data_IF_897106716018
#
_entry.id   IF_897106716018
#
_cell.length_a   1.000
_cell.length_b   1.000
_cell.length_c   1.000
_cell.angle_alpha   90.00
_cell.angle_beta   90.00
_cell.angle_gamma   90.00
#
_symmetry.space_group_name_H-M   'P 1'
#
loop_
_entity.id
_entity.type
_entity.pdbx_description
1 polymer ?
#
# COMPACT_ATOMS: atom_id res chain seq x y z
N UNK A 1 -56.08 15.21 15.20
CA UNK A 1 -55.67 15.14 13.69
C UNK A 1 -55.39 16.73 13.17
N UNK A 2 -54.54 17.76 14.03
CA UNK A 2 -54.66 18.91 13.24
C UNK A 2 -52.80 18.90 12.70
N UNK A 3 -52.71 19.06 11.72
CA UNK A 3 -51.56 19.10 10.65
C UNK A 3 -50.99 20.24 11.33
N UNK A 4 -49.87 20.47 11.44
CA UNK A 4 -49.23 22.00 11.73
C UNK A 4 -48.10 21.34 10.31
N UNK A 5 -48.14 22.51 9.23
CA UNK A 5 -47.17 22.24 8.30
C UNK A 5 -45.73 23.40 9.08
N UNK A 6 -44.62 23.26 9.30
CA UNK A 6 -43.76 23.84 9.63
C UNK A 6 -43.36 24.44 7.75
N UNK A 7 -42.80 25.96 7.71
CA UNK A 7 -42.15 26.46 6.68
C UNK A 7 -40.99 26.97 7.20
N UNK A 8 -40.07 26.64 5.94
CA UNK A 8 -38.55 26.80 5.66
C UNK A 8 -38.46 28.01 5.09
N UNK A 9 -38.23 29.29 6.01
CA UNK A 9 -38.71 30.54 5.70
C UNK A 9 -36.48 30.90 5.25
N UNK A 10 -36.01 31.07 3.95
CA UNK A 10 -34.77 30.84 3.82
C UNK A 10 -34.43 32.36 3.13
N UNK A 11 -34.15 33.46 4.00
CA UNK A 11 -33.12 34.31 4.03
C UNK A 11 -32.15 34.50 3.37
N UNK A 12 -32.08 34.78 2.04
CA UNK A 12 -30.89 34.69 0.89
C UNK A 12 -30.30 35.75 0.80
N UNK A 13 -29.54 36.09 1.47
CA UNK A 13 -28.79 37.60 1.84
C UNK A 13 -28.04 37.90 0.59
N UNK A 14 -27.75 38.83 -0.13
CA UNK A 14 -27.02 38.76 -0.82
C UNK A 14 -25.66 39.77 -0.76
N UNK A 15 -24.77 38.81 -0.84
CA UNK A 15 -23.25 39.86 -1.05
C UNK A 15 -22.61 40.11 -1.76
N UNK A 16 -23.02 41.43 -2.24
CA UNK A 16 -22.09 42.73 -3.00
C UNK A 16 -20.77 42.72 -3.34
N UNK A 17 -20.07 42.35 -4.12
CA UNK A 17 -18.95 42.24 -4.42
C UNK A 17 -18.68 43.60 -4.92
N UNK A 18 -18.42 44.36 -4.31
CA UNK A 18 -17.13 45.84 -3.85
C UNK A 18 -15.45 45.02 -3.89
N UNK A 19 -15.15 45.52 -5.85
CA UNK A 19 -13.79 45.46 -6.02
C UNK A 19 -12.63 46.61 -5.38
N UNK A 20 -11.86 46.73 -4.76
CA UNK A 20 -10.92 47.14 -4.44
C UNK A 20 -9.43 46.83 -4.20
N UNK A 21 -8.51 46.59 -4.76
CA UNK A 21 -7.25 46.66 -4.18
C UNK A 21 -6.50 47.50 -3.20
N UNK A 22 -6.31 46.95 -2.28
CA UNK A 22 -4.68 47.55 -1.27
C UNK A 22 -4.42 46.35 -0.36
N UNK A 23 -3.23 46.13 0.22
CA UNK A 23 -2.85 44.64 1.15
C UNK A 23 -2.84 45.51 2.56
N UNK A 24 -2.90 43.83 3.04
CA UNK A 24 -2.51 43.79 4.45
C UNK A 24 -2.56 42.66 5.09
N UNK A 25 -2.00 42.20 5.97
CA UNK A 25 -2.02 40.54 6.58
C UNK A 25 -3.22 40.57 7.47
N UNK A 26 -4.03 39.78 7.33
CA UNK A 26 -4.64 38.90 8.68
C UNK A 26 -6.11 38.39 8.20
N UNK A 27 -5.80 36.85 8.14
CA UNK A 27 -7.04 35.67 8.04
C UNK A 27 -8.06 36.06 9.02
N UNK A 28 -8.62 36.11 9.28
CA UNK A 28 -10.02 36.47 10.34
C UNK A 28 -10.06 35.01 10.48
N UNK A 29 -9.83 34.28 11.41
CA UNK A 29 -10.78 32.86 11.91
C UNK A 29 -12.35 32.87 11.83
N UNK A 30 -13.20 32.54 11.56
CA UNK A 30 -14.70 32.48 11.84
C UNK A 30 -15.09 31.72 12.49
N UNK A 31 -15.44 31.61 13.98
CA UNK A 31 -15.95 30.62 14.78
C UNK A 31 -17.15 30.46 14.39
N UNK A 32 -18.06 29.47 14.28
CA UNK A 32 -19.49 29.87 14.07
C UNK A 32 -19.35 28.63 15.53
N UNK A 33 -19.98 29.62 16.13
CA UNK A 33 -20.65 28.67 17.83
C UNK A 33 -21.94 28.36 17.61
N UNK A 34 -22.69 27.42 17.50
CA UNK A 34 -24.50 26.71 18.15
C UNK A 34 -25.53 27.91 17.33
N UNK A 35 -25.71 26.98 16.53
CA UNK A 35 -27.05 27.53 16.18
C UNK A 35 -28.72 27.32 17.46
N UNK A 36 -29.01 28.24 17.96
CA UNK A 36 -30.14 28.31 19.50
C UNK A 36 -31.62 28.56 18.42
N UNK A 37 -32.01 27.72 18.04
CA UNK A 37 -33.45 27.62 18.27
C UNK A 37 -34.31 28.21 18.74
N UNK A 38 -35.08 29.28 17.99
CA UNK A 38 -36.11 30.10 19.00
C UNK A 38 -37.28 30.77 18.28
N UNK A 39 -38.42 30.09 19.12
CA UNK A 39 -39.80 30.87 18.71
C UNK A 39 -39.52 32.13 17.68
N UNK A 40 -40.68 32.11 16.31
CA UNK A 40 -40.50 33.08 16.01
C UNK A 40 -41.13 34.86 16.52
N UNK A 41 -41.64 34.59 17.85
CA UNK A 41 -42.21 35.51 19.18
C UNK A 41 -41.39 35.88 19.38
N UNK A 42 -39.74 34.96 19.99
CA UNK A 42 -39.11 35.98 20.59
C UNK A 42 -38.70 35.19 22.08
N UNK A 43 -39.92 34.29 22.41
CA UNK A 43 -40.12 33.70 24.21
C UNK A 43 -39.11 32.64 23.90
N UNK A 44 -38.37 32.48 24.91
CA UNK A 44 -37.45 31.33 24.99
C UNK A 44 -38.56 29.99 25.52
N UNK A 45 -37.68 28.62 25.25
CA UNK A 45 -38.68 27.38 25.62
C UNK A 45 -38.32 27.33 27.31
N UNK A 46 -39.26 26.57 27.76
CA UNK A 46 -38.87 26.50 29.45
C UNK A 46 -39.66 25.09 28.91
N UNK A 47 -39.05 23.80 30.25
CA UNK A 47 -39.21 22.59 30.89
C UNK A 47 -38.89 21.74 29.94
N UNK A 48 -38.20 20.88 30.56
CA UNK A 48 -38.07 20.32 32.62
C UNK A 48 -37.15 19.43 32.86
N UNK A 49 -36.67 19.91 33.97
CA UNK A 49 -35.40 19.44 34.92
C UNK A 49 -35.15 17.70 34.82
N UNK A 50 -34.14 17.16 35.01
CA UNK A 50 -33.74 16.16 35.30
C UNK A 50 -32.65 15.02 35.17
N UNK A 51 -31.60 14.99 35.10
CA UNK A 51 -30.50 14.99 36.30
C UNK A 51 -28.92 15.57 35.95
N UNK A 52 -27.95 15.67 36.64
CA UNK A 52 -26.49 15.48 36.61
C UNK A 52 -26.05 14.91 35.72
N UNK A 53 -25.42 15.18 34.05
CA UNK A 53 -24.78 14.19 33.70
C UNK A 53 -24.31 15.58 33.10
N UNK A 54 -22.88 16.31 33.45
CA UNK A 54 -22.42 17.01 31.94
C UNK A 54 -21.71 15.98 31.32
N UNK A 55 -22.07 15.84 29.97
CA UNK A 55 -21.70 15.43 28.74
C UNK A 55 -20.02 15.79 28.81
N UNK A 56 -19.36 15.28 29.65
CA UNK A 56 -18.37 16.08 29.24
C UNK A 56 -18.16 15.55 27.42
N UNK A 57 -17.83 16.64 26.98
CA UNK A 57 -16.74 16.66 25.90
C UNK A 57 -15.84 15.80 25.69
N UNK A 58 -16.06 14.49 26.04
CA UNK A 58 -14.45 13.85 25.97
C UNK A 58 -14.48 13.55 24.34
N UNK A 59 -13.55 15.07 24.35
CA UNK A 59 -13.07 14.89 23.29
C UNK A 59 -11.76 13.85 23.17
N UNK A 60 -12.10 12.67 22.84
CA UNK A 60 -11.04 12.05 22.30
C UNK A 60 -9.73 11.99 21.97
N UNK A 61 -8.80 12.05 23.05
CA UNK A 61 -7.66 11.69 22.98
C UNK A 61 -7.16 10.51 21.79
N UNK A 62 -8.04 10.15 20.54
CA UNK A 62 -8.00 9.29 19.64
C UNK A 62 -6.09 8.82 19.64
N UNK A 63 -5.22 9.52 19.24
CA UNK A 63 -3.83 9.90 19.33
C UNK A 63 -3.50 8.97 20.44
N UNK A 64 -3.92 9.57 21.56
CA UNK A 64 -3.24 8.82 22.77
C UNK A 64 -3.18 7.55 22.47
N UNK A 65 -4.45 6.70 22.74
CA UNK A 65 -5.15 5.36 22.58
C UNK A 65 -4.06 4.74 21.45
N UNK A 66 -4.05 5.17 20.45
CA UNK A 66 -3.52 4.67 18.83
C UNK A 66 -1.79 4.61 19.61
N UNK A 67 -1.08 5.68 19.73
CA UNK A 67 0.36 5.43 20.71
C UNK A 67 0.41 4.34 21.13
N UNK A 68 -0.67 4.22 22.27
CA UNK A 68 -0.23 3.12 22.83
C UNK A 68 -0.86 1.70 22.32
N UNK A 69 -1.09 1.56 21.50
CA UNK A 69 -1.59 0.28 20.81
C UNK A 69 -0.13 0.11 19.75
N UNK A 70 0.82 1.34 18.95
CA UNK A 70 1.69 1.44 19.01
C UNK A 70 3.15 0.74 19.41
N UNK A 71 2.84 1.41 20.49
CA UNK A 71 4.16 1.16 21.71
C UNK A 71 3.78 -0.56 22.18
N UNK A 72 2.89 -1.10 22.26
CA UNK A 72 2.35 -2.18 22.36
C UNK A 72 1.79 -3.38 21.14
N UNK A 73 1.98 -3.47 20.05
CA UNK A 73 1.58 -3.72 19.44
C UNK A 73 1.33 -5.61 19.31
N UNK A 74 2.15 -6.58 19.95
CA UNK A 74 1.86 -7.63 20.81
C UNK A 74 0.92 -8.05 21.52
N UNK A 75 0.44 -6.78 21.79
CA UNK A 75 -0.88 -7.40 22.64
C UNK A 75 -2.01 -7.63 22.56
N UNK A 76 -2.22 -7.40 21.40
CA UNK A 76 -3.12 -7.76 19.89
C UNK A 76 -2.96 -9.10 19.07
N UNK A 77 -3.58 -10.13 19.80
CA UNK A 77 -3.69 -11.40 19.06
C UNK A 77 -4.38 -11.32 17.73
N UNK A 78 -3.68 -11.63 16.73
CA UNK A 78 -4.02 -12.30 15.59
C UNK A 78 -5.16 -13.17 15.80
N UNK A 79 -6.10 -13.39 14.83
CA UNK A 79 -6.84 -14.43 14.78
C UNK A 79 -6.11 -15.70 14.27
N UNK A 80 -6.43 -16.73 14.79
CA UNK A 80 -5.48 -18.28 14.45
C UNK A 80 -6.16 -18.37 13.33
N UNK A 81 -7.35 -18.38 12.41
CA UNK A 81 -8.08 -18.21 11.07
C UNK A 81 -6.85 -17.35 9.67
N UNK A 82 -6.35 -16.96 10.63
CA UNK A 82 -5.15 -15.97 9.28
C UNK A 82 -4.09 -16.57 8.93
N UNK A 83 -3.81 -17.59 9.03
CA UNK A 83 -2.25 -18.78 9.25
C UNK A 83 -1.44 -17.91 8.93
N UNK A 84 -0.85 -17.33 9.67
CA UNK A 84 1.05 -16.59 8.98
C UNK A 84 1.79 -17.17 10.06
N UNK A 85 3.43 -16.57 10.12
CA UNK A 85 3.99 -16.88 10.68
C UNK A 85 4.67 -15.31 10.85
N UNK A 86 4.94 -14.24 12.42
CA UNK A 86 5.27 -13.68 12.97
C UNK A 86 6.72 -13.51 12.85
N UNK A 87 7.09 -12.59 11.99
CA UNK A 87 8.58 -12.25 12.06
C UNK A 87 8.86 -11.11 13.03
N UNK A 88 8.21 -10.42 13.71
CA UNK A 88 8.70 -9.49 14.78
C UNK A 88 8.30 -8.50 14.60
N UNK A 89 8.34 -7.83 13.24
CA UNK A 89 8.25 -6.45 13.00
C UNK A 89 6.50 -6.11 12.80
N UNK A 90 6.34 -4.67 12.80
CA UNK A 90 5.02 -3.67 12.86
C UNK A 90 4.86 -2.63 12.08
N UNK A 91 3.63 -2.29 11.16
CA UNK A 91 3.37 -1.64 10.25
C UNK A 91 2.09 -0.97 10.96
N UNK A 92 2.09 0.43 10.15
CA UNK A 92 0.54 1.19 11.01
C UNK A 92 0.24 2.06 9.81
N UNK A 93 -0.60 2.29 9.15
CA UNK A 93 -1.68 3.31 8.60
C UNK A 93 -2.76 4.12 9.45
N UNK A 94 -2.89 5.08 8.79
CA UNK A 94 -4.07 6.08 9.45
C UNK A 94 -5.39 5.95 8.04
N UNK A 95 -6.61 5.49 8.38
CA UNK A 95 -7.41 5.76 7.57
C UNK A 95 -8.58 5.72 8.15
N UNK A 96 -9.60 6.92 7.30
CA UNK A 96 -11.00 7.30 7.37
C UNK A 96 -11.79 5.54 6.74
N UNK A 97 -12.40 5.02 7.72
CA UNK A 97 -13.15 3.72 7.07
C UNK A 97 -14.68 3.45 8.08
N UNK A 98 -14.88 4.23 9.04
CA UNK A 98 -16.69 4.47 9.72
C UNK A 98 -17.42 5.85 9.32
N UNK A 99 -16.26 7.14 8.33
CA UNK A 99 -17.47 7.90 8.11
C UNK A 99 -17.40 8.87 9.31
N UNK A 100 -16.56 8.61 10.24
CA UNK A 100 -16.86 9.48 12.00
C UNK A 100 -15.85 10.56 11.96
N UNK A 101 -15.11 10.84 10.59
CA UNK A 101 -14.16 12.05 10.98
C UNK A 101 -12.77 11.94 11.54
N UNK A 102 -12.84 10.81 11.58
CA UNK A 102 -11.41 10.80 12.87
C UNK A 102 -11.20 9.46 11.99
N UNK A 103 -9.37 9.46 11.76
CA UNK A 103 -8.97 8.16 10.74
C UNK A 103 -9.32 6.96 11.90
N UNK A 104 -9.41 5.69 11.31
CA UNK A 104 -9.03 4.51 12.10
C UNK A 104 -7.29 3.98 12.35
N UNK A 105 -7.30 3.39 12.98
CA UNK A 105 -5.65 2.67 12.60
C UNK A 105 -6.03 1.36 12.34
N UNK A 106 -4.68 1.10 11.14
CA UNK A 106 -4.49 -0.20 10.92
C UNK A 106 -3.59 -0.91 11.33
N UNK A 107 -2.95 -2.05 11.95
CA UNK A 107 -1.89 -2.72 12.61
C UNK A 107 -1.90 -3.60 11.37
N UNK A 108 -0.25 -3.61 10.84
CA UNK A 108 0.03 -5.14 9.89
C UNK A 108 0.86 -5.64 11.16
N UNK A 109 0.42 -6.88 11.13
CA UNK A 109 1.94 -7.93 11.72
C UNK A 109 2.71 -8.55 10.63
N UNK A 110 4.14 -8.26 11.07
CA UNK A 110 4.90 -8.63 9.80
C UNK A 110 4.96 -10.05 9.62
N UNK A 111 4.70 -10.88 8.62
CA UNK A 111 4.78 -12.56 8.10
C UNK A 111 5.46 -12.45 6.88
N UNK A 112 5.71 -13.75 6.80
CA UNK A 112 6.80 -14.14 5.92
C UNK A 112 6.18 -14.34 4.39
N UNK A 113 4.42 -14.52 4.63
CA UNK A 113 3.69 -15.05 3.00
C UNK A 113 2.65 -14.04 3.09
N UNK A 114 2.41 -13.53 4.56
CA UNK A 114 1.03 -13.03 4.74
C UNK A 114 1.07 -12.10 6.22
N UNK A 115 0.87 -10.84 5.94
CA UNK A 115 0.77 -10.33 6.84
C UNK A 115 -0.97 -9.64 7.20
N UNK A 116 -1.32 -10.27 8.69
CA UNK A 116 -2.43 -9.79 9.27
C UNK A 116 -2.78 -8.29 9.31
N UNK A 117 -3.85 -7.77 9.05
CA UNK A 117 -4.67 -6.26 9.66
C UNK A 117 -5.46 -6.60 10.54
N UNK A 118 -4.74 -5.76 11.57
CA UNK A 118 -6.31 -5.58 12.30
C UNK A 118 -6.13 -4.24 12.66
N UNK A 119 -7.85 -3.90 12.44
CA UNK A 119 -8.31 -2.37 12.79
C UNK A 119 -8.61 -2.35 13.51
N UNK A 120 -8.69 -0.96 13.99
CA UNK A 120 -8.73 -0.38 15.64
C UNK A 120 -9.56 0.89 15.45
N UNK A 121 -10.71 0.79 16.11
CA UNK A 121 -11.54 1.90 16.22
C UNK A 121 -11.81 2.98 17.51
N UNK A 122 -12.00 4.37 17.95
CA UNK A 122 -12.20 4.79 19.18
C UNK A 122 -13.69 4.49 19.68
N UNK A 123 -13.86 3.55 20.79
CA UNK A 123 -15.21 3.17 21.08
C UNK A 123 -15.72 4.54 22.15
N UNK A 124 -17.01 4.07 22.32
CA UNK A 124 -17.76 5.32 23.27
C UNK A 124 -17.23 5.24 24.92
N UNK A 125 -16.29 4.54 25.20
CA UNK A 125 -15.49 4.60 26.23
C UNK A 125 -14.06 5.45 25.87
N UNK A 126 -14.14 6.05 24.32
CA UNK A 126 -12.67 6.34 24.12
C UNK A 126 -11.41 5.68 24.19
N UNK A 127 -11.64 4.42 24.22
CA UNK A 127 -10.33 3.18 24.28
C UNK A 127 -10.72 2.54 22.61
N UNK A 128 -9.11 2.54 22.30
CA UNK A 128 -8.89 2.01 21.07
C UNK A 128 -9.52 0.13 21.23
N UNK A 129 -10.19 0.03 20.69
CA UNK A 129 -10.88 -1.59 20.53
C UNK A 129 -10.46 -2.19 19.13
N UNK A 130 -9.89 -3.33 19.11
CA UNK A 130 -9.29 -4.06 17.80
C UNK A 130 -10.28 -4.92 17.52
N UNK A 131 -10.48 -4.85 15.87
CA UNK A 131 -11.15 -6.16 15.54
C UNK A 131 -10.99 -7.65 15.37
N UNK A 132 -12.11 -8.53 15.43
CA UNK A 132 -11.93 -9.96 16.23
C UNK A 132 -11.24 -10.63 14.85
N UNK A 133 -11.80 -9.88 13.41
CA UNK A 133 -11.23 -10.28 12.45
C UNK A 133 -10.20 -9.28 11.85
N UNK A 134 -9.63 -10.19 11.29
CA UNK A 134 -8.54 -9.13 10.19
C UNK A 134 -8.12 -9.24 8.83
N UNK A 135 -7.92 -8.13 8.17
CA UNK A 135 -7.97 -8.17 6.84
C UNK A 135 -6.36 -8.97 6.05
N UNK A 136 -5.94 -9.25 5.24
CA UNK A 136 -4.57 -10.24 4.97
C UNK A 136 -4.06 -9.30 3.95
N UNK A 137 -2.52 -9.28 3.63
CA UNK A 137 -1.62 -8.49 2.91
C UNK A 137 -0.78 -9.70 2.57
N UNK A 138 -0.65 -9.64 1.15
CA UNK A 138 0.87 -10.20 1.14
C UNK A 138 0.72 -11.52 -0.02
N UNK A 139 1.16 -12.74 0.17
CA UNK A 139 1.38 -13.84 -1.12
C UNK A 139 0.99 -15.17 -0.48
N UNK A 140 0.16 -15.49 0.69
CA UNK A 140 -0.51 -16.57 1.01
C UNK A 140 -0.51 -17.90 0.74
N UNK A 141 0.06 -19.09 1.23
CA UNK A 141 0.31 -20.12 0.60
C UNK A 141 1.65 -20.54 -0.28
N UNK A 142 1.21 -21.30 -1.29
CA UNK A 142 2.17 -21.56 -2.31
C UNK A 142 3.22 -20.09 -3.44
N UNK A 143 2.46 -19.00 -2.57
CA UNK A 143 3.38 -17.73 -3.79
C UNK A 143 1.98 -17.31 -4.77
N UNK A 144 1.40 -17.51 -5.11
CA UNK A 144 0.61 -17.90 -6.23
C UNK A 144 -0.63 -16.74 -5.80
N UNK A 145 -1.44 -16.40 -4.77
CA UNK A 145 -1.74 -15.49 -4.55
C UNK A 145 -1.41 -13.92 -4.16
N UNK A 146 -2.34 -12.91 -4.33
CA UNK A 146 -1.55 -11.46 -4.23
C UNK A 146 -2.84 -11.06 -3.64
N UNK A 147 -2.89 -11.05 -2.17
CA UNK A 147 -3.60 -10.26 -1.06
C UNK A 147 -3.27 -8.63 -0.85
N UNK A 148 -3.80 -7.61 -0.99
CA UNK A 148 -3.55 -6.17 -0.78
C UNK A 148 -5.08 -5.81 -0.08
N UNK A 149 -4.14 -4.87 0.90
CA UNK A 149 -5.52 -3.60 1.31
C UNK A 149 -5.39 -2.28 1.01
N UNK A 150 -6.83 -1.89 0.77
CA UNK A 150 -6.94 -0.44 0.53
C UNK A 150 -8.17 0.48 0.97
N UNK A 151 -8.19 1.34 1.16
CA UNK A 151 -9.05 2.23 1.80
C UNK A 151 -10.27 2.79 0.95
N UNK A 152 -11.06 3.00 1.74
CA UNK A 152 -12.47 3.76 0.60
C UNK A 152 -12.31 4.99 0.65
N UNK A 153 -12.23 5.80 -0.85
CA UNK A 153 -12.22 6.98 -0.74
C UNK A 153 -13.06 7.84 -0.12
N UNK A 154 -14.83 7.15 -0.39
CA UNK A 154 -15.57 7.87 0.72
C UNK A 154 -15.67 8.25 1.88
N UNK A 155 -14.99 6.85 2.60
CA UNK A 155 -14.55 6.75 4.06
C UNK A 155 -15.55 5.79 4.90
N UNK A 156 -15.98 4.89 3.60
CA UNK A 156 -16.95 3.78 4.18
C UNK A 156 -16.52 2.52 4.41
N UNK A 157 -15.32 1.97 4.59
CA UNK A 157 -14.24 1.38 5.15
C UNK A 157 -13.33 0.71 4.40
N UNK A 158 -12.85 -0.21 4.39
CA UNK A 158 -11.62 -0.97 4.34
C UNK A 158 -11.70 -2.21 2.81
N UNK A 159 -10.92 -1.92 1.76
CA UNK A 159 -11.15 -2.90 0.56
C UNK A 159 -9.89 -4.22 0.88
N UNK A 160 -10.46 -5.08 0.95
CA UNK A 160 -9.18 -6.70 0.64
C UNK A 160 -9.12 -6.73 -1.13
N UNK A 161 -8.53 -6.43 -1.71
CA UNK A 161 -7.94 -7.24 -3.03
C UNK A 161 -7.28 -8.20 -3.11
N UNK A 162 -8.03 -9.16 -3.71
CA UNK A 162 -7.23 -10.56 -4.21
C UNK A 162 -7.05 -11.13 -5.73
N UNK A 163 -6.13 -11.32 -5.93
CA UNK A 163 -5.47 -11.70 -6.94
C UNK A 163 -4.63 -13.06 -7.10
N UNK A 164 -4.08 -13.33 -8.44
CA UNK A 164 -2.87 -14.28 -8.36
C UNK A 164 -2.29 -14.38 -9.27
N UNK A 165 -1.01 -14.55 -9.16
CA UNK A 165 -0.10 -14.50 -10.37
C UNK A 165 -0.41 -15.10 -11.60
N UNK A 166 -0.47 -14.51 -12.89
CA UNK A 166 -1.04 -14.74 -14.33
C UNK A 166 -2.66 -14.68 -14.57
N UNK A 167 -3.41 -14.06 -13.32
CA UNK A 167 -4.45 -13.88 -13.61
C UNK A 167 -4.19 -12.13 -14.27
N UNK A 168 -5.41 -11.95 -15.14
CA UNK A 168 -5.77 -10.69 -15.09
C UNK A 168 -6.70 -9.91 -15.01
N UNK A 169 -7.26 -10.74 -13.78
CA UNK A 169 -8.23 -10.19 -12.99
C UNK A 169 -7.64 -10.21 -11.13
N UNK A 170 -8.69 -9.07 -10.98
CA UNK A 170 -8.53 -9.28 -9.28
C UNK A 170 -9.89 -9.01 -8.97
N UNK A 171 -10.38 -9.24 -7.51
CA UNK A 171 -11.48 -9.14 -7.16
C UNK A 171 -11.66 -8.47 -6.37
N UNK A 172 -12.21 -7.10 -6.00
CA UNK A 172 -12.50 -6.42 -4.38
C UNK A 172 -13.19 -6.77 -3.54
N UNK A 173 -13.23 -6.59 -2.68
CA UNK A 173 -14.47 -6.74 -1.48
C UNK A 173 -14.63 -5.92 0.23
N UNK A 174 -14.92 -5.03 -0.14
CA UNK A 174 -15.61 -3.67 0.72
C UNK A 174 -15.72 -4.74 2.69
N UNK A 175 -14.83 -4.61 3.24
CA UNK A 175 -15.32 -4.73 4.29
C UNK A 175 -15.44 -3.46 5.40
N UNK A 176 -16.85 -3.72 5.81
CA UNK A 176 -17.45 -2.26 6.76
C UNK A 176 -17.10 -3.02 8.70
N UNK A 177 -16.49 -1.91 9.51
CA UNK A 177 -17.15 -2.17 10.77
C UNK A 177 -18.28 -2.36 11.29
N UNK A 178 -18.27 -3.23 11.84
CA UNK A 178 -19.82 -3.68 12.48
C UNK A 178 -19.14 -3.56 14.04
N UNK A 179 -19.16 -3.04 14.73
CA UNK A 179 -18.35 -2.83 16.58
C UNK A 179 -16.78 -3.52 16.22
N UNK A 180 -16.69 -5.11 16.69
CA UNK A 180 -15.60 -5.46 16.55
C UNK A 180 -15.50 -6.38 15.17
N UNK A 181 -16.61 -6.42 14.54
CA UNK A 181 -16.15 -7.28 13.42
C UNK A 181 -16.13 -6.81 12.10
N UNK A 182 -15.47 -7.08 11.12
CA UNK A 182 -15.18 -6.98 9.55
C UNK A 182 -16.60 -7.28 8.90
N UNK A 183 -17.73 -6.53 8.64
CA UNK A 183 -18.42 -7.23 7.63
C UNK A 183 -17.82 -7.00 6.16
N UNK A 184 -18.00 -7.82 5.42
CA UNK A 184 -17.61 -8.05 3.93
C UNK A 184 -18.38 -7.96 3.25
N UNK A 185 -18.39 -7.06 2.15
CA UNK A 185 -19.55 -6.95 1.50
C UNK A 185 -19.97 -7.29 -0.14
N UNK A 186 -20.26 -7.19 -1.03
CA UNK A 186 -20.54 -7.97 -2.31
C UNK A 186 -18.81 -7.54 -2.85
N UNK A 187 -18.65 -8.77 -3.63
CA UNK A 187 -17.33 -8.55 -4.55
C UNK A 187 -17.34 -7.87 -5.51
N UNK A 188 -16.42 -7.33 -6.27
CA UNK A 188 -16.27 -6.36 -7.66
C UNK A 188 -14.86 -7.01 -8.14
N UNK A 189 -14.96 -7.63 -9.28
CA UNK A 189 -14.04 -8.18 -10.29
C UNK A 189 -13.51 -6.98 -11.09
N UNK A 190 -12.21 -6.74 -11.38
CA UNK A 190 -11.29 -5.58 -12.60
C UNK A 190 -10.36 -6.09 -12.81
N UNK A 191 -10.29 -5.58 -13.62
CA UNK A 191 -8.59 -5.60 -13.96
C UNK A 191 -7.30 -5.43 -13.79
N UNK A 192 -6.58 -6.27 -13.46
CA UNK A 192 -5.21 -6.59 -12.45
C UNK A 192 -4.36 -5.15 -12.25
N UNK A 193 -4.49 -4.51 -13.76
CA UNK A 193 -3.80 -3.70 -14.29
C UNK A 193 -4.12 -2.23 -13.91
N UNK A 194 -5.81 -1.99 -13.58
CA UNK A 194 -6.45 -1.04 -13.54
C UNK A 194 -6.66 -0.86 -11.71
N UNK A 195 -7.62 0.67 -11.84
CA UNK A 195 -7.35 0.99 -10.32
C UNK A 195 -9.09 1.18 -10.55
N UNK A 196 -9.82 0.87 -9.28
CA UNK A 196 -11.45 1.28 -9.01
C UNK A 196 -11.45 2.49 -8.46
N UNK A 197 -12.09 3.38 -9.13
CA UNK A 197 -12.16 4.83 -8.47
C UNK A 197 -12.08 4.98 -7.02
N UNK A 198 -12.78 4.37 -6.09
CA UNK A 198 -13.22 5.00 -4.85
C UNK A 198 -12.00 3.89 -3.69
N UNK A 199 -11.22 2.89 -4.53
CA UNK A 199 -9.81 2.58 -3.81
C UNK A 199 -8.47 3.82 -3.35
N UNK A 200 -8.01 4.19 -2.25
CA UNK A 200 -7.12 5.07 -2.12
C UNK A 200 -5.94 3.74 -1.80
N UNK A 201 -4.82 4.07 -2.15
CA UNK A 201 -3.48 3.13 -2.01
C UNK A 201 -2.89 3.38 -0.35
N UNK A 202 -2.93 2.84 0.64
CA UNK A 202 -2.18 2.89 1.94
C UNK A 202 -0.41 2.90 2.04
N UNK A 203 -0.45 3.94 2.46
CA UNK A 203 1.41 4.75 3.32
C UNK A 203 1.35 3.89 4.35
N UNK A 204 1.56 3.11 4.37
CA UNK A 204 2.30 1.93 5.39
C UNK A 204 3.67 2.43 6.47
N UNK A 205 4.03 2.77 7.77
CA UNK A 205 4.58 3.06 8.56
C UNK A 205 5.43 2.42 9.61
N UNK A 206 6.88 2.04 9.57
CA UNK A 206 7.08 0.88 10.88
C UNK A 206 6.53 1.67 11.96
N UNK A 207 5.94 1.45 12.85
CA UNK A 207 5.17 1.71 14.53
C UNK A 207 6.20 2.24 15.03
N UNK A 208 7.92 2.47 14.93
CA UNK A 208 8.63 3.30 15.58
C UNK A 208 8.89 4.86 14.87
N UNK A 209 7.87 5.04 13.72
CA UNK A 209 7.96 6.12 13.38
C UNK A 209 6.56 6.70 13.59
N UNK A 210 6.51 7.79 14.56
CA UNK A 210 5.61 8.60 15.18
C UNK A 210 5.21 9.76 14.18
N UNK A 211 5.57 10.52 13.28
CA UNK A 211 5.38 11.54 13.02
C UNK A 211 3.50 11.41 11.99
N UNK A 212 3.08 9.94 11.28
CA UNK A 212 2.29 9.73 10.60
C UNK A 212 1.07 10.05 12.06
N UNK A 213 0.72 9.50 13.29
CA UNK A 213 -0.30 9.58 14.23
C UNK A 213 -0.25 11.22 14.47
N UNK A 214 0.84 11.97 14.75
CA UNK A 214 1.10 13.34 14.95
C UNK A 214 0.28 14.24 13.78
N UNK A 215 0.68 14.10 12.99
CA UNK A 215 -0.22 14.59 11.74
C UNK A 215 -1.76 14.38 11.54
N UNK A 216 -1.98 13.07 12.04
CA UNK A 216 -3.22 12.92 12.23
C UNK A 216 -4.08 13.04 11.57
N UNK A 217 -3.48 13.31 10.13
CA UNK A 217 -4.48 12.52 8.61
C UNK A 217 -4.13 11.64 8.07
N UNK A 218 -5.47 10.76 6.99
CA UNK A 218 -5.04 9.60 6.81
C UNK A 218 -3.79 9.33 5.77
N UNK A 219 -3.20 8.46 6.05
CA UNK A 219 -1.98 7.72 5.07
C UNK A 219 -1.91 7.21 4.31
N UNK A 220 -2.83 7.82 3.09
CA UNK A 220 -3.40 7.42 1.91
C UNK A 220 -3.51 8.58 0.93
N UNK A 221 -3.68 7.98 -0.03
CA UNK A 221 -3.02 8.37 -1.78
C UNK A 221 -3.92 8.13 -3.03
N UNK A 222 -4.51 8.69 -3.11
CA UNK A 222 -5.45 7.95 -4.65
C UNK A 222 -4.31 7.31 -5.61
N UNK A 223 -4.59 6.27 -5.78
CA UNK A 223 -3.36 5.98 -7.12
C UNK A 223 -3.30 6.47 -7.90
N UNK A 224 -2.41 6.72 -8.58
CA UNK A 224 -2.12 7.73 -9.43
C UNK A 224 -3.17 7.11 -10.56
N UNK A 225 -4.10 7.68 -10.56
CA UNK A 225 -5.03 7.39 -12.04
C UNK A 225 -4.15 7.47 -13.28
N UNK A 226 -4.00 6.29 -14.30
CA UNK A 226 -3.64 6.84 -15.68
C UNK A 226 -3.77 8.35 -16.46
N UNK A 227 -3.63 9.56 -15.60
CA UNK A 227 -2.77 10.32 -16.47
C UNK A 227 -1.44 9.39 -17.07
N UNK A 228 -2.18 9.31 -18.26
CA UNK A 228 -0.33 9.29 -18.87
C UNK A 228 0.65 10.04 -18.12
N UNK A 229 1.06 9.54 -17.65
CA UNK A 229 2.70 10.44 -17.10
C UNK A 229 3.11 11.11 -19.16
N UNK A 230 3.35 12.39 -18.78
CA UNK A 230 3.81 12.83 -19.75
C UNK A 230 4.76 11.12 -20.43
N UNK A 231 4.86 11.01 -21.87
CA UNK A 231 5.37 9.66 -22.19
C UNK A 231 6.93 10.48 -22.22
N UNK A 232 7.39 9.62 -21.22
CA UNK A 232 8.67 9.94 -20.78
C UNK A 232 8.60 8.56 -19.93
N UNK A 233 8.18 7.16 -20.34
CA UNK A 233 9.00 6.43 -20.03
C UNK A 233 10.60 6.13 -20.37
N UNK A 234 11.21 6.84 -19.59
CA UNK A 234 12.54 6.57 -19.66
C UNK A 234 12.88 5.49 -19.45
N UNK A 235 13.17 4.95 -21.15
CA UNK A 235 13.74 3.66 -21.79
C UNK A 235 15.04 3.66 -20.83
N UNK A 236 15.68 2.98 -20.10
CA UNK A 236 17.03 2.67 -19.95
C UNK A 236 17.14 1.78 -20.74
N UNK A 237 18.35 1.27 -21.50
CA UNK A 237 19.07 1.04 -22.59
C UNK A 237 20.42 0.24 -21.34
N UNK A 238 20.62 -0.90 -21.42
CA UNK A 238 21.26 -1.88 -20.88
C UNK A 238 22.22 -2.73 -21.84
N UNK A 239 23.86 -2.08 -22.02
CA UNK A 239 24.51 -2.32 -23.13
C UNK A 239 26.07 -3.02 -22.20
N UNK A 240 26.15 -4.07 -22.87
CA UNK A 240 26.95 -5.29 -22.49
C UNK A 240 27.59 -6.35 -23.40
N UNK A 241 27.95 -7.43 -22.81
CA UNK A 241 27.85 -8.20 -23.24
C UNK A 241 27.61 -9.62 -23.01
N UNK A 242 27.05 -10.20 -23.78
CA UNK A 242 26.32 -11.75 -23.18
C UNK A 242 27.29 -12.89 -23.02
N UNK A 243 27.37 -13.00 -21.58
CA UNK A 243 28.31 -14.43 -20.75
C UNK A 243 27.65 -15.74 -20.57
N UNK A 244 28.48 -16.25 -20.34
CA UNK A 244 27.49 -17.14 -19.68
C UNK A 244 28.64 -17.49 -18.06
N UNK A 245 27.98 -17.38 -17.00
CA UNK A 245 28.45 -17.64 -15.99
C UNK A 245 27.78 -18.82 -15.53
N UNK A 246 28.85 -19.36 -14.19
CA UNK A 246 28.70 -20.92 -13.07
C UNK A 246 28.22 -20.06 -12.18
N UNK A 247 27.07 -20.88 -11.11
CA UNK A 247 26.87 -20.50 -9.77
C UNK A 247 28.21 -20.27 -8.82
N UNK A 248 29.25 -20.93 -9.10
CA UNK A 248 30.54 -21.11 -8.45
C UNK A 248 31.24 -19.83 -9.26
N UNK A 249 31.25 -19.52 -10.47
CA UNK A 249 31.94 -18.00 -10.85
C UNK A 249 30.94 -17.21 -9.94
N UNK A 250 30.11 -17.17 -9.87
CA UNK A 250 28.84 -15.91 -9.67
C UNK A 250 28.88 -15.47 -7.91
N UNK A 251 29.63 -16.52 -7.44
CA UNK A 251 29.64 -16.76 -5.55
C UNK A 251 31.32 -16.77 -5.48
N UNK A 252 32.19 -16.91 -6.04
CA UNK A 252 33.54 -16.90 -5.71
C UNK A 252 33.49 -15.34 -5.35
N UNK A 253 33.81 -14.86 -5.82
CA UNK A 253 34.14 -13.35 -5.29
C UNK A 253 33.35 -12.70 -4.31
N UNK A 254 32.48 -13.40 -3.75
CA UNK A 254 31.60 -13.61 -2.13
C UNK A 254 31.68 -14.27 -1.36
N UNK A 255 32.36 -15.03 -1.46
CA UNK A 255 32.87 -16.34 -0.58
C UNK A 255 31.78 -17.26 0.29
N UNK A 256 30.69 -16.95 -0.99
CA UNK A 256 29.41 -17.84 0.01
C UNK A 256 29.44 -19.00 -1.31
N UNK A 257 28.34 -19.58 -0.40
CA UNK A 257 27.84 -21.29 -1.33
C UNK A 257 26.94 -21.22 -1.80
N UNK A 258 26.69 -21.83 -3.01
CA UNK A 258 25.22 -21.77 -3.90
C UNK A 258 23.70 -21.68 -2.39
N UNK A 259 22.76 -20.01 -2.40
CA UNK A 259 22.27 -19.58 -1.39
C UNK A 259 21.16 -20.60 -1.74
N UNK A 260 20.26 -21.82 -2.18
CA UNK A 260 19.22 -22.37 -2.16
C UNK A 260 19.41 -23.81 -2.50
N UNK A 261 20.61 -23.92 -2.64
CA UNK A 261 21.44 -25.58 -2.69
C UNK A 261 21.38 -25.79 -3.80
N UNK A 262 21.34 -25.34 -4.95
CA UNK A 262 21.41 -25.55 -6.77
C UNK A 262 23.18 -25.94 -7.20
N UNK A 263 22.99 -26.60 -7.38
CA UNK A 263 24.44 -27.31 -8.21
C UNK A 263 25.05 -25.85 -8.27
N UNK A 264 26.73 -25.83 -8.16
CA UNK A 264 27.15 -24.95 -8.29
C UNK A 264 27.58 -24.80 -9.72
N UNK A 265 27.31 -25.72 -10.65
CA UNK A 265 27.37 -25.74 -12.10
C UNK A 265 26.23 -25.21 -12.78
N UNK A 266 25.29 -24.82 -12.14
CA UNK A 266 24.05 -24.28 -12.52
C UNK A 266 24.74 -22.68 -13.40
N UNK A 267 24.10 -22.79 -15.02
CA UNK A 267 24.92 -21.65 -15.66
C UNK A 267 23.65 -20.81 -15.84
N UNK A 268 24.35 -19.35 -15.86
CA UNK A 268 23.54 -18.27 -16.05
C UNK A 268 23.75 -17.70 -16.94
N UNK A 269 23.09 -17.13 -17.40
CA UNK A 269 23.23 -16.33 -19.51
C UNK A 269 22.81 -14.68 -18.32
N UNK A 270 23.64 -14.05 -19.09
CA UNK A 270 23.60 -12.72 -18.56
C UNK A 270 24.37 -11.42 -18.91
N UNK A 271 23.67 -10.28 -19.47
CA UNK A 271 24.07 -9.69 -19.81
C UNK A 271 25.28 -8.64 -19.03
N UNK A 272 26.28 -8.47 -19.06
CA UNK A 272 27.62 -8.55 -18.59
C UNK A 272 27.63 -7.21 -18.97
N UNK A 273 27.03 -5.82 -18.09
CA UNK A 273 27.25 -4.33 -18.70
C UNK A 273 28.38 -3.90 -18.96
N UNK A 274 29.14 -2.99 -19.47
CA UNK A 274 30.16 -2.42 -21.22
C UNK A 274 30.54 -1.46 -19.39
N UNK A 275 29.63 -1.22 -18.54
CA UNK A 275 30.07 -0.02 -17.34
C UNK A 275 29.23 -0.56 -16.13
N UNK A 276 29.68 -0.22 -14.77
CA UNK A 276 28.30 -0.52 -13.88
C UNK A 276 27.28 0.46 -13.83
N UNK A 277 26.22 0.76 -13.93
CA UNK A 277 25.17 1.57 -13.77
C UNK A 277 24.27 1.48 -12.67
N UNK A 278 23.82 2.85 -12.05
CA UNK A 278 22.54 2.82 -10.75
C UNK A 278 21.30 3.22 -11.63
N UNK A 279 20.64 2.26 -11.11
CA UNK A 279 19.20 1.11 -11.08
C UNK A 279 18.04 1.46 -10.37
N UNK A 280 16.87 2.22 -10.70
CA UNK A 280 15.97 2.27 -9.82
C UNK A 280 14.85 0.74 -9.60
N UNK A 281 14.47 0.57 -9.15
CA UNK A 281 13.55 -1.03 -9.67
C UNK A 281 12.41 -0.95 -8.74
N UNK A 282 11.20 -2.01 -8.79
CA UNK A 282 10.22 -2.06 -7.65
C UNK A 282 11.30 -3.36 -7.11
N UNK A 283 10.70 -3.11 -5.75
CA UNK A 283 11.32 -4.60 -4.88
C UNK A 283 10.01 -4.49 -3.64
N UNK A 284 9.58 -5.67 -4.14
CA UNK A 284 7.91 -5.82 -3.26
C UNK A 284 7.40 -4.71 -3.61
N UNK A 285 6.74 -3.68 -2.33
CA UNK A 285 5.73 -2.75 -2.58
C UNK A 285 6.84 -1.25 -2.85
N UNK A 286 8.10 -1.21 -2.69
CA UNK A 286 8.98 -0.53 -2.71
C UNK A 286 10.16 -0.48 -3.81
N UNK A 287 10.33 0.93 -4.25
CA UNK A 287 11.75 0.72 -5.20
C UNK A 287 12.97 0.93 -4.31
N UNK A 288 13.73 0.32 -4.82
CA UNK A 288 14.61 -0.02 -4.35
C UNK A 288 15.61 0.31 -5.27
N UNK A 289 16.95 1.42 -4.93
CA UNK A 289 18.35 1.74 -6.10
C UNK A 289 19.67 1.02 -5.82
N UNK A 290 20.11 0.39 -6.73
CA UNK A 290 21.41 -0.19 -6.63
C UNK A 290 22.28 0.36 -7.86
N UNK A 291 23.34 0.29 -7.49
CA UNK A 291 25.01 -0.52 -8.64
C UNK A 291 24.83 -1.48 -8.72
N UNK A 292 24.61 -2.33 -10.43
CA UNK A 292 24.12 -3.30 -10.87
C UNK A 292 25.70 -3.60 -12.25
N UNK A 293 26.32 -4.69 -12.29
CA UNK A 293 27.27 -4.79 -12.86
C UNK A 293 26.92 -5.69 -13.90
N UNK A 294 25.86 -6.36 -13.87
CA UNK A 294 24.84 -7.01 -14.97
C UNK A 294 23.57 -7.54 -15.01
N UNK A 295 23.15 -7.81 -15.75
CA UNK A 295 21.05 -8.50 -15.62
C UNK A 295 21.06 -9.36 -15.91
N UNK A 296 20.32 -10.64 -15.53
CA UNK A 296 19.92 -11.91 -15.63
C UNK A 296 19.47 -12.06 -17.36
N UNK A 297 19.50 -12.94 -18.30
CA UNK A 297 18.85 -12.85 -19.58
C UNK A 297 18.07 -14.20 -19.27
N UNK A 298 18.56 -15.19 -18.99
CA UNK A 298 18.05 -17.03 -18.31
C UNK A 298 19.02 -17.49 -18.14
N UNK A 299 18.90 -18.82 -17.56
CA UNK A 299 19.46 -19.85 -16.44
C UNK A 299 19.21 -21.38 -16.89
N UNK A 300 20.09 -22.26 -16.47
CA UNK A 300 19.92 -23.34 -16.85
C UNK A 300 20.82 -24.11 -15.29
N UNK A 301 19.66 -24.50 -14.62
CA UNK A 301 20.02 -24.37 -12.86
C UNK A 301 19.69 -25.91 -13.13
N UNK A 302 20.67 -26.83 -12.35
CA UNK A 302 20.70 -28.38 -11.73
C UNK A 302 20.24 -28.31 -10.24
N UNK A 303 19.27 -28.84 -10.03
CA UNK A 303 18.61 -29.29 -8.87
C UNK A 303 18.50 -30.91 -8.28
N UNK A 304 18.43 -31.47 -7.69
CA UNK A 304 18.74 -32.80 -6.97
C UNK A 304 17.41 -33.80 -7.57
N UNK A 305 16.07 -32.34 -7.86
CA UNK A 305 14.98 -32.95 -8.70
C UNK A 305 14.70 -32.81 -10.14
N UNK A 306 15.41 -32.32 -10.89
CA UNK A 306 15.94 -32.38 -12.18
C UNK A 306 16.63 -30.82 -12.51
N UNK A 307 16.74 -30.92 -14.04
CA UNK A 307 17.09 -29.79 -14.32
C UNK A 307 16.33 -28.41 -14.51
N UNK A 308 16.45 -27.16 -14.11
CA UNK A 308 15.17 -26.16 -14.65
C UNK A 308 15.77 -24.90 -15.86
N UNK A 309 15.22 -24.75 -16.69
CA UNK A 309 15.54 -23.98 -17.82
C UNK A 309 14.75 -22.95 -17.86
N UNK A 310 15.67 -21.62 -18.32
CA UNK A 310 14.56 -20.33 -18.68
C UNK A 310 15.39 -19.81 -19.37
N UNK A 311 14.54 -19.51 -20.45
CA UNK A 311 15.49 -18.52 -21.59
C UNK A 311 16.56 -19.17 -22.23
N UNK A 312 16.84 -20.50 -22.29
CA UNK A 312 18.31 -20.60 -22.69
C UNK A 312 18.63 -20.11 -24.19
N UNK A 313 17.84 -19.90 -25.05
CA UNK A 313 17.87 -18.72 -26.24
C UNK A 313 18.98 -18.27 -26.10
N UNK A 314 19.75 -17.84 -25.13
CA UNK A 314 20.63 -16.71 -24.87
C UNK A 314 21.81 -17.15 -25.17
N UNK A 315 22.29 -18.43 -25.08
CA UNK A 315 23.03 -19.50 -25.54
C UNK A 315 23.77 -19.08 -26.39
N UNK A 316 22.80 -18.88 -27.64
CA UNK A 316 23.53 -18.08 -28.99
C UNK A 316 23.87 -17.06 -29.00
N UNK A 317 23.78 -16.19 -28.09
CA UNK A 317 24.30 -14.97 -27.74
C UNK A 317 25.64 -14.79 -27.28
N UNK A 318 25.71 -15.72 -26.91
CA UNK A 318 27.45 -15.71 -25.95
C UNK A 318 29.13 -15.37 -26.70
N UNK A 319 29.09 -14.04 -25.88
CA UNK A 319 30.41 -13.50 -26.23
C UNK A 319 29.72 -12.09 -27.85
N UNK A 320 28.51 -12.10 -27.62
CA UNK A 320 28.07 -10.81 -28.69
C UNK A 320 27.83 -9.54 -27.53
N UNK A 321 27.70 -8.32 -28.24
CA UNK A 321 27.87 -7.54 -27.55
C UNK A 321 26.18 -7.18 -27.98
N UNK A 322 25.34 -6.86 -26.88
CA UNK A 322 23.94 -6.18 -27.56
C UNK A 322 23.48 -5.01 -26.43
N UNK A 323 22.52 -4.45 -27.20
CA UNK A 323 21.50 -3.47 -26.18
C UNK A 323 20.55 -4.28 -25.98
N UNK A 324 19.96 -3.76 -24.40
CA UNK A 324 18.93 -3.97 -24.23
C UNK A 324 17.76 -2.72 -23.87
N UNK A 325 16.71 -2.59 -23.94
CA UNK A 325 16.02 -0.87 -24.14
C UNK A 325 14.57 -1.33 -22.79
N UNK A 326 14.71 -1.27 -21.85
CA UNK A 326 13.36 -1.80 -20.75
C UNK A 326 12.72 -0.14 -20.29
N UNK A 327 11.46 -0.35 -20.32
CA UNK A 327 11.05 0.76 -19.57
C UNK A 327 11.48 1.03 -18.16
N UNK A 328 11.90 1.91 -17.48
CA UNK A 328 12.20 1.96 -16.20
C UNK A 328 11.06 1.25 -14.97
N UNK A 329 9.94 1.38 -15.46
CA UNK A 329 8.65 0.67 -14.98
C UNK A 329 8.90 -0.62 -14.59
N UNK A 330 9.31 -1.34 -15.56
CA UNK A 330 9.21 -2.91 -16.09
C UNK A 330 10.73 -3.26 -14.63
N UNK A 331 10.86 -2.48 -14.40
CA UNK A 331 12.39 -3.00 -13.61
C UNK A 331 12.05 -3.36 -12.59
N UNK A 332 12.26 -4.62 -12.37
CA UNK A 332 12.15 -5.11 -10.89
C UNK A 332 13.17 -5.99 -10.13
N UNK A 333 13.54 -5.92 -9.03
CA UNK A 333 14.65 -6.43 -8.49
C UNK A 333 13.68 -8.00 -7.50
N UNK A 334 14.06 -9.26 -7.52
CA UNK A 334 13.99 -10.21 -6.69
C UNK A 334 14.12 -9.98 -5.56
N UNK A 335 13.18 -10.32 -4.26
CA UNK A 335 13.00 -10.30 -2.48
C UNK A 335 13.88 -12.00 -2.36
N UNK A 336 13.78 -12.58 -3.48
CA UNK A 336 14.34 -13.89 -2.97
C UNK A 336 16.17 -13.81 -2.88
N UNK A 337 16.43 -15.12 -2.24
CA UNK A 337 17.64 -15.40 -2.59
C UNK A 337 17.83 -16.55 -3.95
N UNK A 338 17.13 -15.56 -4.94
CA UNK A 338 17.42 -16.72 -6.39
C UNK A 338 18.63 -16.24 -6.95
N UNK A 339 19.10 -17.14 -7.60
CA UNK A 339 21.03 -16.81 -8.46
C UNK A 339 19.96 -16.46 -10.22
N UNK A 340 21.03 -15.56 -10.04
CA UNK A 340 22.09 -14.69 -9.75
C UNK A 340 21.14 -13.95 -8.63
N UNK A 341 22.01 -13.89 -7.46
CA UNK A 341 21.55 -12.80 -5.93
C UNK A 341 21.18 -11.70 -6.51
N UNK A 342 19.97 -11.38 -6.46
CA UNK A 342 19.49 -9.79 -6.57
C UNK A 342 19.67 -9.45 -7.53
N UNK A 343 19.76 -10.04 -8.67
CA UNK A 343 19.83 -9.78 -10.19
C UNK A 343 18.72 -9.20 -10.41
N UNK A 344 18.39 -8.33 -11.33
CA UNK A 344 17.03 -7.95 -12.26
C UNK A 344 17.16 -8.63 -13.61
N UNK A 345 15.74 -9.51 -13.70
CA UNK A 345 15.76 -10.32 -15.01
C UNK A 345 15.10 -9.68 -16.24
N UNK A 346 15.55 -9.59 -17.41
CA UNK A 346 14.73 -9.41 -18.95
C UNK A 346 13.81 -10.16 -19.23
N UNK A 347 12.85 -9.99 -18.49
CA UNK A 347 11.49 -10.74 -19.06
C UNK A 347 11.13 -10.48 -20.88
N UNK A 348 10.10 -10.92 -21.05
CA UNK A 348 10.07 -11.13 -22.68
C UNK A 348 9.61 -9.07 -23.09
N UNK A 349 9.35 -8.35 -21.96
CA UNK A 349 9.19 -7.04 -22.53
C UNK A 349 10.19 -6.32 -22.78
N UNK A 350 11.33 -7.04 -22.74
CA UNK A 350 12.60 -6.22 -22.86
C UNK A 350 12.85 -6.13 -24.85
N UNK A 351 13.23 -5.28 -25.20
CA UNK A 351 13.54 -5.10 -26.54
C UNK A 351 14.95 -5.41 -26.88
N UNK A 352 15.28 -5.90 -27.71
CA UNK A 352 17.19 -6.08 -28.32
C UNK A 352 17.84 -5.76 -29.40
N UNK A 353 18.99 -5.12 -29.41
CA UNK A 353 19.54 -5.71 -30.56
C UNK A 353 21.20 -6.06 -30.62
N UNK A 354 21.42 -6.62 -31.67
CA UNK A 354 22.92 -7.63 -31.49
C UNK A 354 23.72 -5.93 -31.96
N UNK A 355 24.84 -5.57 -31.43
CA UNK A 355 25.79 -4.69 -31.69
C UNK A 355 26.92 -5.13 -32.57
N UNK A 356 27.39 -4.24 -33.22
CA UNK A 356 28.30 -5.17 -34.39
C UNK A 356 29.76 -4.96 -33.57
#
# INVERSE_FOLDING_TARGET
>A
MMLRRALALVTASSVAFVSACAGGDSRETVVVTSVKWVNPDGSEIEGEDDPDGEKGSSTSNWQSEYAWVLDHPGDYPVNSAAQYTPDGTYEYALVEANGGGSPELLLAVGGSDASPVIVFTIGDDGKAHASEDVLLMGAPGNGAGRLAVWASADGAGVYQIAGSAGSRESSSELFRLDGASLRGGAQETFPSDSNLADHLLIDWHPVSDPHPLRAGTPTVFAPSGGASAPESSSQIEFVGNVVRKTGEELMAPRGLGMPNGQSPDSEYFLLWLDEPMTVTGKKNTSTETKEIEFVTLGSREYWPHGPQEYNTQWEDFVGKRMKFTKDQDDIAFPSDTSMPLGSTWMGDEATYEVLN
#
